data_IF_396000384635
#
_entry.id   IF_396000384635
#
_cell.length_a   1.000
_cell.length_b   1.000
_cell.length_c   1.000
_cell.angle_alpha   90.00
_cell.angle_beta   90.00
_cell.angle_gamma   90.00
#
_symmetry.space_group_name_H-M   'P 1'
#
loop_
_entity.id
_entity.type
_entity.pdbx_description
1 polymer ?
#
# COMPACT_ATOMS: atom_id res chain seq x y z
N UNK A 1 21.15 -1.18 -13.98
CA UNK A 1 20.57 -1.46 -12.90
C UNK A 1 19.80 -2.36 -12.70
N UNK A 2 19.95 -4.26 -12.53
CA UNK A 2 18.92 -5.10 -13.12
C UNK A 2 18.60 -5.17 -11.91
N UNK A 3 16.82 -4.46 -11.82
CA UNK A 3 15.75 -4.87 -10.79
C UNK A 3 16.35 -6.37 -10.44
N UNK A 4 16.48 -6.49 -8.96
CA UNK A 4 16.12 -8.23 -8.87
C UNK A 4 14.91 -8.62 -8.69
N UNK A 5 14.93 -9.70 -9.46
CA UNK A 5 13.77 -10.31 -9.91
C UNK A 5 13.14 -10.60 -8.53
N UNK A 6 11.75 -9.66 -8.11
CA UNK A 6 11.11 -10.25 -7.03
C UNK A 6 10.86 -11.16 -7.30
N UNK A 7 11.44 -12.35 -6.51
CA UNK A 7 11.32 -13.60 -6.06
C UNK A 7 10.08 -13.74 -6.84
N UNK A 8 9.38 -14.41 -7.68
CA UNK A 8 8.32 -14.50 -8.56
C UNK A 8 7.43 -15.23 -7.90
N UNK A 9 6.43 -14.46 -6.83
CA UNK A 9 5.13 -15.51 -6.47
C UNK A 9 5.09 -16.30 -7.65
N UNK A 10 4.92 -17.65 -7.23
CA UNK A 10 5.66 -18.38 -8.25
C UNK A 10 5.84 -18.45 -10.02
N UNK A 11 7.09 -18.13 -10.13
CA UNK A 11 7.45 -18.12 -11.73
C UNK A 11 6.56 -19.65 -12.54
N UNK A 12 5.54 -20.54 -11.38
CA UNK A 12 5.21 -21.33 -12.21
C UNK A 12 3.59 -21.44 -11.43
N UNK A 13 2.95 -20.08 -10.93
CA UNK A 13 1.74 -20.92 -10.38
C UNK A 13 1.04 -20.16 -11.92
N UNK A 14 0.73 -21.76 -12.22
CA UNK A 14 -0.31 -21.34 -13.34
C UNK A 14 -1.74 -21.58 -12.36
N UNK A 15 -3.24 -21.08 -13.06
CA UNK A 15 -4.21 -20.89 -12.71
C UNK A 15 -4.75 -22.29 -12.28
N UNK A 16 -3.89 -23.34 -12.24
CA UNK A 16 -4.86 -24.80 -11.71
C UNK A 16 -4.98 -24.68 -10.59
N UNK A 17 -4.99 -23.76 -9.47
CA UNK A 17 -5.54 -23.84 -8.10
C UNK A 17 -6.40 -22.42 -8.15
N UNK A 18 -6.46 -21.71 -9.03
CA UNK A 18 -7.70 -20.27 -9.48
C UNK A 18 -8.96 -20.76 -9.38
N UNK A 19 -10.12 -20.01 -8.61
CA UNK A 19 -11.28 -20.27 -9.26
C UNK A 19 -12.00 -19.28 -9.95
N UNK A 20 -13.27 -19.68 -10.25
CA UNK A 20 -13.94 -18.44 -11.33
C UNK A 20 -13.94 -17.11 -9.82
N UNK A 21 -13.91 -17.63 -8.79
CA UNK A 21 -14.36 -16.57 -7.75
C UNK A 21 -13.16 -15.98 -7.00
N UNK A 22 -11.96 -16.55 -7.18
CA UNK A 22 -10.88 -16.49 -6.00
C UNK A 22 -9.33 -16.58 -7.10
N UNK A 23 -8.59 -15.74 -7.10
CA UNK A 23 -7.24 -15.71 -7.44
C UNK A 23 -5.89 -16.34 -6.40
N UNK A 24 -6.05 -17.77 -6.38
CA UNK A 24 -4.75 -18.40 -5.62
C UNK A 24 -3.70 -17.72 -5.74
N UNK A 25 -2.82 -17.80 -7.04
CA UNK A 25 -1.78 -16.80 -7.18
C UNK A 25 -1.56 -15.39 -6.40
N UNK A 26 -2.77 -14.85 -6.10
CA UNK A 26 -2.51 -13.37 -4.91
C UNK A 26 -2.86 -13.35 -3.52
N UNK A 27 -3.47 -14.82 -3.27
CA UNK A 27 -3.36 -14.78 -1.79
C UNK A 27 -1.80 -15.90 -1.24
N UNK A 28 -2.17 -14.84 -0.31
CA UNK A 28 -0.93 -15.59 0.66
C UNK A 28 -1.60 -16.07 1.91
N UNK A 29 -0.66 -17.03 1.97
CA UNK A 29 -0.73 -18.06 3.09
C UNK A 29 0.54 -17.47 4.28
N UNK A 30 -0.29 -16.69 5.01
CA UNK A 30 0.75 -15.65 6.42
C UNK A 30 1.54 -16.88 7.05
N UNK A 31 1.10 -17.95 7.35
CA UNK A 31 2.27 -18.70 8.10
C UNK A 31 3.31 -18.99 7.23
N UNK A 32 3.21 -19.18 5.96
CA UNK A 32 4.29 -19.96 5.54
C UNK A 32 5.12 -18.97 4.42
N UNK A 33 4.40 -17.36 4.99
CA UNK A 33 4.77 -16.47 4.06
C UNK A 33 6.47 -15.89 4.29
N UNK A 34 7.21 -15.59 3.34
CA UNK A 34 8.43 -15.14 3.35
C UNK A 34 8.75 -13.62 2.84
N UNK A 35 9.09 -12.86 3.31
CA UNK A 35 9.59 -11.71 2.74
C UNK A 35 10.60 -11.78 1.53
N UNK A 36 10.59 -11.38 0.40
CA UNK A 36 11.18 -11.32 -0.83
C UNK A 36 12.51 -10.36 -0.07
N UNK A 37 13.44 -10.88 -0.70
CA UNK A 37 14.95 -10.24 -1.35
C UNK A 37 15.22 -9.11 -2.50
N UNK A 38 15.35 -8.02 -2.05
CA UNK A 38 16.27 -7.04 -3.15
C UNK A 38 17.75 -7.20 -3.39
N UNK A 39 18.37 -7.88 -2.82
CA UNK A 39 19.60 -8.15 -3.00
C UNK A 39 20.18 -9.25 -3.73
N UNK A 40 21.52 -9.18 -3.75
CA UNK A 40 21.89 -10.54 -4.78
C UNK A 40 21.98 -11.45 -3.57
N UNK A 41 22.67 -11.23 -2.33
CA UNK A 41 23.21 -12.17 -0.92
C UNK A 41 22.05 -11.74 -0.06
N UNK A 42 20.50 -12.40 -0.11
CA UNK A 42 19.52 -12.84 0.79
C UNK A 42 19.98 -13.41 2.12
N UNK A 43 21.23 -14.50 2.15
CA UNK A 43 21.87 -14.94 3.69
C UNK A 43 22.51 -13.97 4.46
N UNK A 44 23.08 -12.77 3.63
CA UNK A 44 23.34 -11.85 4.23
C UNK A 44 22.63 -10.67 4.82
N UNK A 45 21.70 -10.59 4.51
CA UNK A 45 20.26 -9.84 4.75
C UNK A 45 20.05 -9.74 6.06
N UNK A 46 20.19 -8.52 6.87
CA UNK A 46 19.80 -8.37 8.36
C UNK A 46 18.32 -8.06 8.08
N UNK A 47 17.71 -8.44 8.83
CA UNK A 47 16.76 -7.54 9.33
C UNK A 47 16.43 -6.57 10.30
N UNK A 48 15.70 -5.92 9.73
CA UNK A 48 15.08 -4.34 10.65
C UNK A 48 13.54 -4.40 11.52
N UNK A 49 13.81 -4.19 12.40
CA UNK A 49 12.87 -4.05 13.56
C UNK A 49 12.41 -2.31 13.75
N UNK A 50 10.92 -2.80 13.81
CA UNK A 50 10.69 -1.02 14.49
C UNK A 50 10.55 -1.36 15.77
N UNK A 51 10.64 -0.26 16.51
CA UNK A 51 10.02 -0.22 17.86
C UNK A 51 8.65 0.00 18.04
N UNK A 52 8.36 -1.80 18.61
CA UNK A 52 6.97 -1.84 18.90
C UNK A 52 6.01 -0.96 19.84
N UNK A 53 7.00 -0.76 20.66
CA UNK A 53 6.18 0.62 21.94
C UNK A 53 6.15 1.69 21.12
N UNK A 54 6.88 2.22 20.38
CA UNK A 54 6.26 3.85 19.47
C UNK A 54 5.11 3.40 18.65
N UNK A 55 5.13 2.14 18.09
CA UNK A 55 4.39 2.24 17.63
C UNK A 55 2.96 1.72 17.48
N UNK A 56 2.69 1.18 18.72
CA UNK A 56 1.66 0.91 19.62
C UNK A 56 1.19 2.63 20.32
N UNK A 57 2.83 3.15 20.93
CA UNK A 57 2.04 4.63 21.21
C UNK A 57 1.25 5.43 20.64
N UNK A 58 1.72 5.42 19.16
CA UNK A 58 1.04 6.36 17.88
C UNK A 58 -0.28 5.97 17.84
N UNK A 59 -0.65 4.95 17.49
CA UNK A 59 -2.00 4.48 16.99
C UNK A 59 -2.99 4.44 18.45
N UNK A 60 -2.38 4.73 19.80
CA UNK A 60 -3.12 4.17 20.84
C UNK A 60 -3.73 5.91 21.27
N UNK A 61 -2.63 6.99 20.83
CA UNK A 61 -2.75 8.43 20.68
C UNK A 61 -3.48 8.87 19.64
N UNK A 62 -4.11 8.31 19.02
CA UNK A 62 -5.17 8.63 17.82
C UNK A 62 -3.63 9.59 16.83
N UNK A 63 -2.70 8.78 16.42
CA UNK A 63 -1.48 9.02 15.43
C UNK A 63 -1.09 8.25 14.69
N UNK A 64 -0.33 8.42 13.64
CA UNK A 64 -0.31 7.71 12.52
C UNK A 64 1.65 7.36 12.70
N UNK A 65 1.71 5.80 13.18
CA UNK A 65 3.04 5.51 13.15
C UNK A 65 3.68 5.45 11.87
N UNK A 66 5.28 6.37 11.61
CA UNK A 66 5.58 6.41 10.16
C UNK A 66 7.25 6.24 10.83
N UNK A 67 8.05 5.38 9.64
CA UNK A 67 9.13 4.84 9.93
C UNK A 67 10.06 5.66 8.85
N UNK A 68 11.25 5.99 9.11
CA UNK A 68 12.14 6.19 8.21
C UNK A 68 14.02 5.22 8.63
N UNK A 69 14.47 5.40 7.67
CA UNK A 69 15.71 4.44 7.99
C UNK A 69 16.64 5.50 8.21
N UNK A 70 17.39 5.27 9.25
CA UNK A 70 18.41 6.47 9.54
C UNK A 70 19.60 5.71 10.22
N UNK A 71 21.10 6.58 10.12
CA UNK A 71 22.14 6.14 11.03
C UNK A 71 21.88 6.03 12.30
N UNK A 72 22.33 5.28 13.06
CA UNK A 72 22.20 5.01 14.52
C UNK A 72 23.40 6.36 15.55
N UNK A 73 22.45 7.25 15.88
CA UNK A 73 22.98 8.67 16.11
C UNK A 73 24.32 8.28 17.48
N UNK A 74 24.22 7.41 18.03
CA UNK A 74 25.18 6.89 19.49
C UNK A 74 26.40 5.87 19.12
N UNK A 75 26.89 5.47 18.08
CA UNK A 75 27.57 4.51 17.69
C UNK A 75 29.18 4.97 16.75
N UNK A 76 29.95 4.36 17.43
CA UNK A 76 31.61 4.75 16.17
C UNK A 76 30.86 3.83 14.66
N UNK A 77 29.68 3.09 14.61
CA UNK A 77 29.58 1.91 13.62
C UNK A 77 28.33 2.77 12.71
N UNK A 78 28.64 2.83 11.28
CA UNK A 78 28.16 3.38 10.50
C UNK A 78 26.84 2.52 10.57
N UNK A 79 25.72 2.11 11.57
CA UNK A 79 24.77 1.15 11.81
C UNK A 79 23.51 2.00 11.23
N UNK A 80 22.57 1.83 9.93
CA UNK A 80 20.99 1.82 9.87
C UNK A 80 20.21 1.16 10.35
N UNK A 81 19.45 2.38 10.81
CA UNK A 81 18.40 1.45 11.70
C UNK A 81 17.12 2.36 11.16
N UNK A 82 15.87 1.22 11.87
CA UNK A 82 14.22 1.88 11.53
C UNK A 82 13.93 2.74 12.81
N UNK A 83 13.87 3.82 12.37
CA UNK A 83 13.66 5.09 13.72
C UNK A 83 11.98 5.20 13.21
N UNK A 84 11.00 5.04 14.77
CA UNK A 84 9.65 5.85 14.55
C UNK A 84 9.46 6.91 14.83
N UNK A 85 8.41 7.70 13.85
CA UNK A 85 7.76 8.82 14.70
C UNK A 85 6.45 8.92 14.70
N UNK A 86 5.53 10.18 14.40
CA UNK A 86 4.36 10.17 14.48
C UNK A 86 3.56 11.22 13.85
N UNK A 87 2.82 11.19 13.13
CA UNK A 87 2.02 11.72 12.24
C UNK A 87 0.71 12.07 12.37
N UNK A 88 -0.34 13.63 12.59
CA UNK A 88 -1.16 13.48 12.90
C UNK A 88 -2.13 12.89 12.28
N UNK A 89 -3.30 12.67 12.38
CA UNK A 89 -4.58 11.59 11.69
C UNK A 89 -5.38 11.88 11.07
N UNK A 90 -5.67 13.89 11.64
CA UNK A 90 -6.53 14.71 10.82
C UNK A 90 -6.17 15.72 10.08
N UNK A 91 -4.28 15.45 9.77
CA UNK A 91 -3.65 16.79 9.14
C UNK A 91 -2.98 16.24 8.06
N UNK A 92 -2.58 16.60 7.07
CA UNK A 92 -1.92 16.21 5.89
C UNK A 92 -0.24 16.44 6.99
N UNK A 93 0.29 14.76 6.44
CA UNK A 93 1.38 14.31 7.28
C UNK A 93 2.70 15.07 6.07
N UNK A 94 4.21 14.73 6.07
CA UNK A 94 5.40 14.70 5.22
C UNK A 94 6.28 13.57 5.41
N UNK A 95 5.37 12.58 5.02
CA UNK A 95 5.57 10.73 4.58
C UNK A 95 4.98 10.91 3.05
N UNK A 96 5.28 9.68 2.91
CA UNK A 96 5.52 8.50 2.23
C UNK A 96 4.38 7.43 1.96
N UNK A 97 3.51 7.07 1.82
CA UNK A 97 2.74 5.81 2.12
C UNK A 97 3.03 4.94 0.99
N UNK A 98 3.58 3.75 1.28
CA UNK A 98 3.76 2.70 0.53
C UNK A 98 2.36 1.82 0.28
N UNK A 99 2.01 1.72 -0.86
CA UNK A 99 1.12 1.12 -1.20
C UNK A 99 1.77 -0.44 -2.35
N UNK A 100 1.74 -1.72 -1.61
CA UNK A 100 2.45 -3.12 -1.90
C UNK A 100 1.70 -3.97 -1.95
N UNK A 101 2.21 -4.87 -2.76
CA UNK A 101 1.56 -6.02 -2.98
C UNK A 101 2.43 -7.34 -2.11
N UNK A 102 1.54 -8.18 -1.18
CA UNK A 102 1.95 -8.76 -0.18
C UNK A 102 2.77 -9.91 -0.98
N UNK A 103 1.87 -10.55 -2.20
CA UNK A 103 2.15 -11.27 -3.10
C UNK A 103 3.27 -11.53 -3.74
N UNK A 104 4.12 -9.95 -4.00
CA UNK A 104 4.94 -9.54 -4.92
C UNK A 104 6.47 -9.31 -3.21
N UNK A 105 6.29 -10.18 -2.40
CA UNK A 105 7.43 -9.87 -1.78
C UNK A 105 7.68 -8.73 -0.48
N UNK A 106 7.05 -7.93 -0.47
CA UNK A 106 7.18 -6.89 0.26
C UNK A 106 6.09 -6.86 2.02
N UNK A 107 5.23 -8.08 2.06
CA UNK A 107 4.27 -7.90 3.25
C UNK A 107 5.11 -8.56 4.50
N UNK A 108 4.68 -8.87 5.55
CA UNK A 108 5.30 -8.94 6.78
C UNK A 108 4.31 -8.72 7.90
N UNK A 109 4.59 -8.65 9.20
CA UNK A 109 4.55 -7.90 10.47
C UNK A 109 5.20 -7.17 11.17
N UNK A 110 5.02 -6.31 11.86
CA UNK A 110 5.56 -5.36 12.40
C UNK A 110 6.74 -5.96 13.28
N UNK A 111 6.15 -7.20 14.22
CA UNK A 111 7.15 -8.26 14.90
C UNK A 111 7.98 -8.71 14.08
N UNK A 112 8.49 -9.33 12.98
CA UNK A 112 8.67 -9.44 12.26
C UNK A 112 9.70 -8.90 11.55
N UNK A 113 9.48 -7.68 11.32
CA UNK A 113 10.42 -6.82 11.04
C UNK A 113 10.59 -6.93 9.32
N UNK A 114 11.61 -6.17 8.66
CA UNK A 114 11.68 -5.75 7.26
C UNK A 114 13.16 -6.03 6.93
N UNK A 115 13.40 -7.22 6.22
CA UNK A 115 14.29 -6.79 5.09
C UNK A 115 15.17 -5.75 4.95
N UNK A 116 16.50 -5.74 5.87
CA UNK A 116 17.40 -4.47 5.33
C UNK A 116 17.36 -4.25 3.70
N UNK A 117 17.59 -4.69 2.88
CA UNK A 117 17.45 -4.42 1.33
C UNK A 117 16.02 -4.07 1.16
N UNK A 118 14.86 -4.32 1.84
CA UNK A 118 13.77 -3.72 0.98
C UNK A 118 13.78 -2.16 2.14
N UNK A 119 14.23 -2.20 3.27
CA UNK A 119 14.26 -0.91 4.17
C UNK A 119 14.77 0.18 3.03
N UNK A 120 16.22 -0.10 2.41
CA UNK A 120 17.26 0.58 1.38
C UNK A 120 16.39 0.95 0.15
N UNK A 121 15.70 -0.20 -0.10
CA UNK A 121 14.76 0.28 -1.13
C UNK A 121 13.30 1.16 -0.85
N UNK A 122 12.45 1.05 -0.14
CA UNK A 122 11.57 2.18 0.39
C UNK A 122 12.37 3.17 0.34
N UNK A 123 13.21 3.82 1.30
CA UNK A 123 14.01 4.88 1.41
C UNK A 123 14.40 5.13 -0.14
N UNK A 124 15.48 4.53 -0.73
CA UNK A 124 15.15 5.56 -2.56
C UNK A 124 14.18 5.65 -2.91
N UNK A 125 13.24 4.80 -2.98
CA UNK A 125 11.98 5.27 -3.49
C UNK A 125 11.33 6.22 -3.00
N UNK A 126 11.42 6.35 -1.79
CA UNK A 126 10.41 7.20 -1.02
C UNK A 126 11.00 8.97 -1.24
N UNK A 127 12.27 8.89 -0.86
CA UNK A 127 13.12 10.13 -1.39
C UNK A 127 13.02 10.72 -2.93
N UNK A 128 13.31 9.35 -4.17
CA UNK A 128 12.55 9.88 -5.27
C UNK A 128 11.30 10.59 -5.27
N UNK A 129 10.26 10.14 -4.92
CA UNK A 129 9.02 10.58 -4.58
C UNK A 129 9.14 12.36 -4.67
N UNK A 130 9.76 12.27 -3.06
CA UNK A 130 9.75 13.71 -2.54
C UNK A 130 10.68 14.98 -3.38
N UNK A 131 11.19 13.94 -4.10
CA UNK A 131 12.14 14.79 -5.19
C UNK A 131 11.22 15.59 -6.40
N UNK A 132 10.81 14.11 -6.66
CA UNK A 132 9.48 14.58 -7.65
C UNK A 132 8.33 15.28 -7.81
N UNK A 133 7.77 15.21 -6.32
CA UNK A 133 6.61 16.01 -5.89
C UNK A 133 6.49 17.26 -5.67
N UNK A 134 7.96 17.39 -5.39
CA UNK A 134 8.39 19.23 -4.90
C UNK A 134 8.07 19.94 -3.94
N UNK A 135 7.91 18.85 -2.35
CA UNK A 135 7.77 18.95 -1.12
C UNK A 135 9.40 20.10 -0.30
N UNK A 136 10.60 19.76 -1.33
CA UNK A 136 11.61 20.53 -1.28
C UNK A 136 11.81 22.38 -1.39
N UNK A 137 11.49 23.15 -0.39
CA UNK A 137 11.61 24.77 -0.44
C UNK A 137 12.99 24.67 -1.05
N UNK A 138 12.97 24.59 -2.47
CA UNK A 138 14.46 25.12 -3.05
C UNK A 138 15.43 24.54 -3.10
N UNK A 139 15.14 23.24 -2.27
CA UNK A 139 16.90 22.92 -2.43
C UNK A 139 17.46 21.08 -2.22
N UNK A 140 16.58 21.13 -2.84
CA UNK A 140 16.46 19.10 -2.76
C UNK A 140 16.52 18.54 -1.39
N UNK A 141 16.36 17.32 -1.63
CA UNK A 141 16.22 16.45 0.01
C UNK A 141 18.26 16.17 -0.07
N UNK A 142 18.80 16.35 1.03
CA UNK A 142 20.16 16.09 1.86
C UNK A 142 20.02 14.52 1.66
N UNK A 143 21.12 14.13 1.54
CA UNK A 143 21.58 12.41 1.77
C UNK A 143 21.33 12.18 3.05
N UNK A 144 21.15 13.23 4.32
CA UNK A 144 21.02 12.93 5.44
C UNK A 144 19.87 13.13 5.75
N UNK A 145 19.33 13.82 4.98
CA UNK A 145 17.99 14.66 5.59
C UNK A 145 16.92 13.01 5.85
N UNK A 146 16.47 13.01 7.02
CA UNK A 146 15.30 11.52 7.14
C UNK A 146 14.20 11.78 6.10
N UNK A 147 13.53 10.52 5.62
CA UNK A 147 12.82 10.18 4.70
C UNK A 147 11.62 9.79 5.32
N UNK A 148 10.49 10.05 5.87
CA UNK A 148 9.50 9.24 6.85
C UNK A 148 8.58 8.43 5.61
N UNK A 149 8.58 7.43 5.53
CA UNK A 149 7.48 6.56 4.54
C UNK A 149 6.13 5.77 5.89
N UNK A 150 5.29 5.27 5.34
CA UNK A 150 4.45 4.27 6.01
C UNK A 150 4.33 3.33 5.73
N UNK A 151 4.07 1.59 5.97
CA UNK A 151 3.83 0.83 5.53
C UNK A 151 3.25 -0.40 6.35
N UNK A 152 2.09 -0.76 5.82
CA UNK A 152 1.23 -1.68 6.54
C UNK A 152 1.73 -2.83 7.56
N UNK A 153 2.54 -3.28 6.54
CA UNK A 153 3.56 -4.73 6.80
C UNK A 153 4.57 -4.63 8.04
N UNK A 154 4.58 -3.41 8.49
CA UNK A 154 5.57 -2.56 9.22
C UNK A 154 4.88 -1.57 10.05
N UNK A 155 3.90 -1.12 9.88
CA UNK A 155 3.31 -0.25 11.04
C UNK A 155 2.10 -0.32 11.24
N UNK A 156 1.68 -1.62 10.92
CA UNK A 156 0.01 -2.37 11.87
C UNK A 156 0.72 -3.84 12.26
N UNK A 157 0.28 -3.71 13.73
CA UNK A 157 1.15 -4.92 14.33
C UNK A 157 -0.03 -5.83 14.35
N UNK A 158 0.22 -6.79 14.87
CA UNK A 158 -0.42 -7.87 14.98
C UNK A 158 -1.70 -8.18 15.79
N UNK A 159 -2.62 -8.53 15.94
CA UNK A 159 -3.92 -8.34 16.73
C UNK A 159 -3.36 -9.46 18.44
N UNK A 160 -2.82 -10.07 18.05
CA UNK A 160 -1.87 -10.65 18.79
C UNK A 160 -1.03 -10.16 19.85
N UNK A 161 -0.24 -9.54 19.67
CA UNK A 161 0.79 -8.16 19.88
C UNK A 161 -0.14 -7.57 20.73
N UNK A 162 -0.90 -6.75 20.04
CA UNK A 162 -1.69 -5.26 20.22
C UNK A 162 -2.93 -5.47 20.80
N UNK A 163 -3.80 -6.67 20.80
CA UNK A 163 -4.75 -6.97 21.30
C UNK A 163 -5.88 -6.19 19.95
N UNK A 164 -7.21 -6.75 19.90
CA UNK A 164 -8.12 -6.53 18.85
C UNK A 164 -8.33 -5.23 19.19
N UNK A 165 -8.64 -4.49 20.02
CA UNK A 165 -9.05 -2.93 20.02
C UNK A 165 -8.42 -2.56 19.43
N UNK A 166 -6.90 -2.19 19.57
CA UNK A 166 -6.12 -1.81 19.29
C UNK A 166 -5.27 -1.55 17.92
N UNK A 167 -5.98 -3.01 17.62
CA UNK A 167 -5.43 -3.67 15.92
C UNK A 167 -6.82 -2.53 15.25
N UNK A 168 -8.13 -3.31 15.04
CA UNK A 168 -9.04 -2.47 14.57
C UNK A 168 -9.07 -0.99 14.55
N UNK A 169 -8.49 0.18 15.69
CA UNK A 169 -8.14 1.36 15.77
C UNK A 169 -7.21 1.38 14.58
N UNK A 170 -6.14 0.89 14.69
CA UNK A 170 -4.69 0.69 13.77
C UNK A 170 -5.43 0.90 11.93
N UNK A 171 -6.69 -0.37 11.91
CA UNK A 171 -7.09 -0.67 10.71
C UNK A 171 -8.31 0.84 10.31
N UNK A 172 -8.94 1.13 11.03
CA UNK A 172 -10.27 2.22 10.73
C UNK A 172 -9.01 3.62 10.50
N UNK A 173 -7.98 3.74 10.87
CA UNK A 173 -6.35 4.45 10.71
C UNK A 173 -6.32 4.76 9.52
N UNK A 174 -6.15 3.37 9.03
CA UNK A 174 -5.82 3.50 7.38
C UNK A 174 -6.07 4.27 6.58
N UNK A 175 -7.42 4.73 6.06
CA UNK A 175 -7.96 5.79 5.78
C UNK A 175 -7.16 6.93 5.26
N UNK A 176 -6.84 7.41 6.68
CA UNK A 176 -5.99 8.89 7.22
C UNK A 176 -4.82 9.15 6.42
N UNK A 177 -4.52 7.15 6.58
CA UNK A 177 -3.14 7.88 6.30
C UNK A 177 -2.55 7.84 4.92
N UNK A 178 -3.72 7.33 3.98
CA UNK A 178 -3.30 7.62 2.24
C UNK A 178 -4.01 8.89 2.29
N UNK A 179 -4.89 9.46 2.79
CA UNK A 179 -5.42 10.63 2.55
C UNK A 179 -4.37 11.58 3.01
N UNK A 180 -3.57 11.46 4.22
CA UNK A 180 -2.67 12.59 4.67
C UNK A 180 -1.15 12.66 4.54
N UNK A 181 -0.82 11.55 3.59
CA UNK A 181 0.11 11.13 3.14
C UNK A 181 0.80 12.16 1.59
N UNK A 182 1.47 13.03 1.74
CA UNK A 182 2.11 13.79 1.11
C UNK A 182 1.79 13.04 -0.69
N UNK A 183 2.27 11.55 -0.81
CA UNK A 183 2.11 10.85 -1.99
C UNK A 183 1.95 9.28 -1.50
N UNK A 184 1.21 8.39 -2.24
CA UNK A 184 1.02 6.94 -2.00
C UNK A 184 2.07 7.00 -3.13
N UNK A 185 3.23 5.39 -2.86
CA UNK A 185 4.03 5.24 -4.47
C UNK A 185 3.26 3.38 -4.11
N UNK A 186 2.81 2.79 -5.16
CA UNK A 186 2.62 2.10 -5.40
C UNK A 186 3.83 1.11 -6.26
N UNK A 187 4.13 -0.32 -5.50
CA UNK A 187 4.91 -1.40 -5.64
C UNK A 187 4.30 -2.29 -5.95
N UNK A 188 4.46 -2.94 -7.40
CA UNK A 188 3.90 -4.17 -7.47
C UNK A 188 4.60 -4.30 -8.78
N UNK A 189 5.06 -5.77 -9.09
CA UNK A 189 5.51 -6.52 -9.94
C UNK A 189 5.45 -6.24 -11.85
N UNK A 190 4.36 -6.58 -12.05
CA UNK A 190 4.04 -6.18 -13.11
C UNK A 190 4.24 -4.49 -13.60
N UNK A 191 4.02 -3.55 -13.13
CA UNK A 191 4.43 -2.31 -13.00
C UNK A 191 6.03 -2.33 -13.29
N UNK A 192 6.81 -2.88 -11.85
CA UNK A 192 7.93 -2.63 -12.15
C UNK A 192 8.93 -3.44 -13.29
N UNK A 193 7.99 -3.99 -14.11
CA UNK A 193 8.46 -4.31 -15.42
C UNK A 193 8.71 -3.45 -16.83
N UNK A 194 7.85 -2.10 -16.05
CA UNK A 194 8.10 -0.80 -16.95
C UNK A 194 9.52 -0.05 -16.91
N UNK A 195 9.78 0.81 -17.58
CA UNK A 195 10.89 1.54 -17.52
C UNK A 195 10.25 2.83 -17.51
N UNK A 196 11.19 4.05 -17.43
CA UNK A 196 11.00 5.49 -17.88
C UNK A 196 11.02 5.83 -19.62
N UNK A 197 11.31 4.86 -20.28
CA UNK A 197 11.78 4.22 -21.32
C UNK A 197 9.82 4.13 -22.40
N UNK A 198 9.38 3.14 -21.05
CA UNK A 198 8.30 2.25 -21.71
C UNK A 198 6.93 2.83 -22.08
N UNK A 199 6.68 3.00 -23.54
CA UNK A 199 5.39 3.37 -23.69
C UNK A 199 4.21 3.49 -23.09
N UNK A 200 3.71 4.65 -22.94
CA UNK A 200 2.37 5.17 -22.38
C UNK A 200 1.19 3.85 -21.96
N UNK A 201 1.09 3.84 -23.11
CA UNK A 201 -0.20 2.44 -23.39
C UNK A 201 0.01 1.33 -22.89
N UNK A 202 1.04 0.76 -22.53
CA UNK A 202 1.81 -0.56 -22.15
C UNK A 202 1.76 -0.52 -20.37
N UNK A 203 2.66 0.95 -20.10
CA UNK A 203 2.78 1.30 -18.99
C UNK A 203 0.78 1.04 -18.46
N UNK A 204 -0.02 1.72 -18.97
CA UNK A 204 -1.26 1.81 -18.72
C UNK A 204 -2.11 0.44 -18.46
N UNK A 205 -1.67 -0.17 -19.66
CA UNK A 205 -2.12 -1.30 -19.31
C UNK A 205 -1.20 -2.71 -18.36
N UNK A 206 -0.36 -1.69 -18.26
CA UNK A 206 0.74 -3.07 -17.20
C UNK A 206 0.01 -2.68 -15.62
N UNK A 207 -0.37 -1.53 -15.64
CA UNK A 207 -0.79 -0.76 -13.96
C UNK A 207 -2.87 -1.59 -14.45
N UNK A 208 -3.13 -1.30 -15.17
CA UNK A 208 -4.32 -1.96 -14.97
C UNK A 208 -5.12 -3.18 -15.00
N UNK A 209 -3.96 -4.44 -15.76
CA UNK A 209 -3.70 -5.52 -15.03
C UNK A 209 -2.72 -6.10 -14.04
N UNK A 210 -2.73 -5.17 -13.35
CA UNK A 210 -1.35 -5.59 -11.98
C UNK A 210 -2.33 -6.06 -10.83
N UNK A 211 -1.45 -7.09 -10.38
CA UNK A 211 -1.80 -7.86 -9.04
C UNK A 211 -2.30 -6.30 -7.92
N UNK A 212 -2.17 -5.28 -7.56
CA UNK A 212 -2.65 -4.60 -6.84
C UNK A 212 -4.01 -3.80 -7.64
N UNK A 213 -4.12 -3.62 -8.83
CA UNK A 213 -5.63 -3.34 -9.16
C UNK A 213 -6.81 -4.48 -9.16
N UNK A 214 -6.74 -5.82 -8.67
CA UNK A 214 -7.46 -7.00 -8.87
C UNK A 214 -7.52 -6.83 -6.62
N UNK A 215 -6.82 -6.14 -5.90
CA UNK A 215 -6.92 -5.72 -4.41
C UNK A 215 -7.91 -4.87 -4.05
N UNK A 216 -8.64 -4.82 -3.27
CA UNK A 216 -9.65 -4.37 -2.54
C UNK A 216 -9.41 -2.95 -1.92
N UNK A 217 -8.54 -3.39 -0.82
CA UNK A 217 -7.45 -1.87 -0.60
C UNK A 217 -7.02 -1.08 -1.03
N UNK A 218 -6.66 -1.43 -2.36
CA UNK A 218 -5.86 -1.03 -3.22
C UNK A 218 -6.31 0.45 -4.17
N UNK A 219 -7.89 0.26 -3.96
CA UNK A 219 -8.77 1.23 -4.32
C UNK A 219 -8.58 2.33 -3.33
N UNK A 220 -8.91 2.31 -1.53
CA UNK A 220 -8.95 3.57 -1.27
C UNK A 220 -7.15 3.62 -1.21
N UNK A 221 -6.18 2.69 -1.38
CA UNK A 221 -4.85 3.45 -1.44
C UNK A 221 -4.58 4.62 -2.75
N UNK A 222 -5.46 4.15 -3.79
CA UNK A 222 -5.71 4.87 -4.92
C UNK A 222 -6.23 6.61 -4.82
N UNK A 223 -7.19 6.01 -4.18
CA UNK A 223 -8.27 7.47 -4.46
C UNK A 223 -7.80 8.22 -3.02
N UNK A 224 -7.30 7.98 -2.01
CA UNK A 224 -7.42 8.89 -1.15
C UNK A 224 -6.07 9.34 -1.55
N UNK A 225 -5.33 9.16 -2.13
CA UNK A 225 -3.81 9.58 -2.16
C UNK A 225 -3.81 10.70 -2.92
N UNK A 226 -3.14 12.36 -2.44
CA UNK A 226 -2.63 13.40 -2.68
C UNK A 226 -2.04 13.17 -4.30
N UNK A 227 -0.92 12.58 -4.13
CA UNK A 227 -0.15 12.24 -5.55
C UNK A 227 -0.26 10.76 -5.45
N UNK A 228 -0.43 10.19 -6.37
CA UNK A 228 -0.23 8.55 -6.61
C UNK A 228 0.79 8.33 -7.63
N UNK A 229 1.75 7.58 -7.58
CA UNK A 229 3.24 7.46 -8.37
C UNK A 229 2.97 5.69 -8.33
N UNK A 230 3.70 5.65 -9.08
CA UNK A 230 3.90 4.38 -9.39
C UNK A 230 5.85 4.12 -9.84
N UNK A 231 5.80 3.20 -9.06
CA UNK A 231 7.45 2.49 -9.13
C UNK A 231 7.40 2.14 -10.29
N UNK A 232 8.86 2.56 -11.01
CA UNK A 232 9.20 1.49 -12.10
C UNK A 232 10.48 0.89 -11.75
N UNK A 233 11.22 -0.50 -12.90
CA UNK A 233 11.75 -1.35 -12.99
C UNK A 233 13.39 -0.76 -13.03
N UNK A 234 13.51 0.34 -13.85
CA UNK A 234 14.85 1.18 -13.43
C UNK A 234 15.45 2.23 -12.52
N UNK A 235 14.22 2.30 -11.19
CA UNK A 235 14.34 3.38 -10.10
C UNK A 235 13.20 4.35 -10.48
N UNK A 236 12.93 4.46 -11.95
CA UNK A 236 12.33 5.95 -12.28
C UNK A 236 10.77 5.59 -11.59
N UNK A 237 10.33 6.74 -11.57
CA UNK A 237 8.57 6.98 -11.11
C UNK A 237 7.78 7.24 -12.46
N UNK A 238 6.88 7.06 -11.91
CA UNK A 238 5.50 7.17 -13.36
C UNK A 238 4.31 8.32 -11.98
N UNK A 239 4.60 9.39 -11.88
CA UNK A 239 3.63 9.90 -11.44
C UNK A 239 2.13 10.39 -11.98
N UNK A 240 0.90 9.16 -11.33
CA UNK A 240 -0.11 9.14 -11.81
C UNK A 240 -1.14 10.85 -11.53
N UNK A 241 -0.62 11.77 -12.87
CA UNK A 241 -1.75 12.78 -12.72
C UNK A 241 -3.36 12.64 -13.62
N UNK A 242 -4.07 12.46 -13.12
CA UNK A 242 -5.43 12.97 -13.36
C UNK A 242 -5.36 14.12 -14.74
N UNK A 243 -5.80 13.78 -15.40
CA UNK A 243 -5.69 14.47 -16.71
C UNK A 243 -7.65 14.55 -17.15
N UNK A 244 -8.06 15.71 -17.64
CA UNK A 244 -9.77 16.24 -17.85
C UNK A 244 -9.72 15.32 -19.29
N UNK A 245 -8.57 15.62 -19.99
CA UNK A 245 -8.63 15.24 -21.50
C UNK A 245 -7.98 13.91 -21.47
N UNK A 246 -8.01 13.16 -22.82
CA UNK A 246 -7.37 11.56 -22.47
C UNK A 246 -5.89 12.48 -23.11
N UNK A 247 -4.26 11.82 -23.08
CA UNK A 247 -3.46 11.83 -23.89
C UNK A 247 -3.62 11.86 -25.01
N UNK A 248 -3.58 12.71 -25.96
CA UNK A 248 -3.07 12.31 -27.36
C UNK A 248 -2.70 11.33 -28.21
N UNK A 249 -3.20 10.31 -27.74
CA UNK A 249 -2.67 8.93 -27.76
C UNK A 249 -3.40 8.13 -29.18
N UNK A 250 -3.25 7.32 -29.07
CA UNK A 250 -3.98 6.38 -30.39
C UNK A 250 -5.38 5.33 -29.67
N UNK A 251 -6.74 5.28 -30.67
CA UNK A 251 -7.72 4.86 -29.38
C UNK A 251 -7.89 3.44 -29.10
N UNK A 252 -6.83 3.00 -29.23
CA UNK A 252 -6.46 1.92 -28.01
C UNK A 252 -5.81 1.91 -26.90
N UNK A 253 -5.53 2.83 -26.72
CA UNK A 253 -4.49 3.56 -25.45
C UNK A 253 -5.50 4.19 -24.36
N UNK A 254 -6.26 4.80 -25.20
CA UNK A 254 -7.41 5.94 -24.65
C UNK A 254 -8.50 5.02 -24.04
N UNK A 255 -8.64 3.85 -24.19
CA UNK A 255 -9.39 2.79 -23.78
C UNK A 255 -9.41 1.99 -22.58
N UNK A 256 -7.69 2.09 -22.49
CA UNK A 256 -6.93 1.04 -21.18
C UNK A 256 -6.67 2.57 -20.49
N UNK A 257 -6.72 3.85 -20.57
CA UNK A 257 -6.29 4.82 -19.93
C UNK A 257 -8.30 5.62 -19.36
N UNK A 258 -9.09 4.82 -20.10
CA UNK A 258 -10.36 5.75 -19.51
C UNK A 258 -11.52 4.31 -19.16
N UNK A 259 -10.22 3.25 -18.89
CA UNK A 259 -10.56 2.25 -18.09
C UNK A 259 -10.40 2.43 -16.43
N UNK A 260 -8.88 2.78 -17.20
CA UNK A 260 -8.24 3.03 -15.59
C UNK A 260 -8.80 4.18 -15.11
N UNK A 261 -8.95 4.78 -15.60
CA UNK A 261 -9.75 6.36 -15.23
C UNK A 261 -11.24 6.35 -14.87
N UNK A 262 -11.82 5.55 -15.26
CA UNK A 262 -12.68 4.70 -14.19
C UNK A 262 -12.71 4.49 -12.38
N UNK A 263 -11.75 3.51 -12.80
CA UNK A 263 -11.49 2.86 -11.55
C UNK A 263 -10.71 3.75 -10.84
N UNK A 264 -9.70 4.59 -11.39
CA UNK A 264 -8.63 5.37 -10.01
C UNK A 264 -9.23 6.97 -10.16
N UNK A 265 -9.63 7.37 -11.57
CA UNK A 265 -9.63 8.77 -11.76
C UNK A 265 -11.28 9.77 -11.14
N UNK A 266 -12.20 9.29 -11.64
CA UNK A 266 -13.36 9.94 -11.27
C UNK A 266 -13.89 9.83 -10.43
N UNK A 267 -13.68 8.96 -9.29
CA UNK A 267 -13.82 9.17 -7.54
C UNK A 267 -13.17 10.30 -6.88
N UNK A 268 -11.38 9.95 -7.70
CA UNK A 268 -10.82 11.50 -7.12
C UNK A 268 -11.28 13.03 -7.32
N UNK A 269 -11.53 12.70 -8.96
CA UNK A 269 -11.93 14.29 -9.82
C UNK A 269 -13.71 14.46 -9.12
N UNK A 270 -14.28 13.65 -8.74
CA UNK A 270 -16.01 13.83 -8.80
C UNK A 270 -16.44 13.47 -7.38
N UNK A 271 -15.88 12.45 -6.43
CA UNK A 271 -16.50 11.91 -5.15
C UNK A 271 -15.68 12.70 -4.12
N UNK A 272 -15.01 12.37 -4.03
CA UNK A 272 -13.82 12.76 -2.31
C UNK A 272 -13.42 13.86 -2.16
N UNK A 273 -13.13 14.34 -3.87
CA UNK A 273 -11.96 15.94 -3.55
C UNK A 273 -13.22 17.23 -3.91
N UNK A 274 -14.81 16.30 -4.36
CA UNK A 274 -15.59 18.01 -4.28
C UNK A 274 -17.04 17.70 -3.42
N UNK A 275 -16.80 16.65 -2.29
CA UNK A 275 -17.68 16.63 -1.26
C UNK A 275 -18.99 16.27 -1.45
N UNK A 276 -19.30 15.22 -3.06
CA UNK A 276 -19.79 14.02 -3.43
C UNK A 276 -19.65 12.94 -2.68
N UNK A 277 -20.53 12.35 -1.66
CA UNK A 277 -20.52 11.45 -1.08
C UNK A 277 -20.88 9.48 -2.03
N UNK A 278 -19.66 9.04 -2.08
CA UNK A 278 -20.29 7.70 -2.81
C UNK A 278 -21.09 6.39 -2.54
N UNK A 279 -21.61 6.25 -3.39
CA UNK A 279 -23.12 5.74 -2.91
C UNK A 279 -22.70 3.95 -3.03
N UNK A 280 -23.24 2.99 -3.15
CA UNK A 280 -23.21 1.73 -2.96
C UNK A 280 -23.41 0.96 -4.09
N UNK A 281 -23.71 2.00 -5.27
CA UNK A 281 -23.36 1.52 -6.86
C UNK A 281 -22.05 1.93 -7.18
N UNK A 282 -21.90 3.21 -6.37
CA UNK A 282 -19.99 3.23 -6.77
C UNK A 282 -19.20 2.57 -6.09
N UNK A 283 -19.05 2.17 -5.39
CA UNK A 283 -18.33 1.17 -4.26
C UNK A 283 -18.47 -0.48 -4.96
N UNK A 284 -19.59 -0.99 -5.26
CA UNK A 284 -19.94 -2.22 -5.83
C UNK A 284 -19.83 -2.04 -7.81
N UNK A 285 -19.31 -0.96 -8.13
CA UNK A 285 -18.85 -0.92 -9.71
C UNK A 285 -17.35 -1.23 -9.24
N UNK A 286 -16.88 -0.29 -8.67
CA UNK A 286 -15.12 -0.40 -8.02
C UNK A 286 -14.26 -1.73 -8.01
N UNK A 287 -15.29 -2.38 -6.74
CA UNK A 287 -15.12 -3.22 -5.94
C UNK A 287 -15.47 -4.68 -6.80
N UNK A 288 -16.20 -4.61 -7.55
CA UNK A 288 -16.74 -6.19 -8.81
C UNK A 288 -15.84 -6.88 -9.32
N UNK A 289 -14.23 -6.48 -9.29
CA UNK A 289 -13.08 -7.50 -9.65
C UNK A 289 -11.25 -6.96 -8.62
N UNK A 290 -12.03 -6.48 -7.94
CA UNK A 290 -11.36 -6.60 -6.57
C UNK A 290 -11.21 -7.75 -5.82
N UNK A 291 -10.30 -8.78 -5.30
CA UNK A 291 -10.74 -9.38 -4.00
C UNK A 291 -10.25 -9.01 -2.76
N UNK A 292 -10.44 -9.67 -1.64
CA UNK A 292 -9.79 -9.76 -0.04
C UNK A 292 -9.68 -10.93 -0.19
N UNK A 293 -8.54 -11.12 0.40
CA UNK A 293 -7.89 -12.74 1.41
C UNK A 293 -8.34 -12.28 3.13
N UNK A 294 -8.95 -11.17 3.37
CA UNK A 294 -9.52 -11.38 4.79
C UNK A 294 -10.97 -10.97 4.30
N UNK A 295 -11.80 -11.78 4.56
CA UNK A 295 -13.74 -11.41 3.84
C UNK A 295 -14.17 -10.56 5.47
N UNK A 296 -13.41 -11.26 6.56
CA UNK A 296 -14.04 -10.91 7.74
C UNK A 296 -13.62 -9.20 7.90
N UNK A 297 -13.17 -8.87 7.13
CA UNK A 297 -12.28 -7.12 6.92
C UNK A 297 -13.14 -6.09 5.64
N UNK A 298 -13.04 -7.14 4.95
CA UNK A 298 -14.40 -6.48 3.92
C UNK A 298 -14.94 -5.02 3.90
N UNK A 299 -16.04 -5.35 5.12
CA UNK A 299 -17.18 -4.27 5.49
C UNK A 299 -15.84 -2.80 6.20
N UNK A 300 -14.77 -2.94 6.58
CA UNK A 300 -13.97 -1.94 6.58
C UNK A 300 -13.52 -1.23 5.38
N UNK A 301 -13.36 -1.83 4.46
CA UNK A 301 -13.48 -0.68 3.22
C UNK A 301 -14.38 -0.58 2.75
N UNK A 302 -15.33 -1.11 2.36
CA UNK A 302 -16.85 -0.71 2.15
C UNK A 302 -17.44 0.35 2.94
N UNK A 303 -17.42 0.20 4.14
CA UNK A 303 -18.16 1.27 4.93
C UNK A 303 -17.08 2.49 4.97
N UNK A 304 -16.36 2.28 5.02
CA UNK A 304 -14.96 3.46 4.97
C UNK A 304 -15.45 4.51 3.71
N UNK A 305 -15.77 3.83 2.24
CA UNK A 305 -15.62 4.51 1.18
C UNK A 305 -16.95 5.17 0.97
N UNK A 306 -18.06 4.34 2.14
CA UNK A 306 -19.54 5.04 2.11
C UNK A 306 -19.61 5.93 2.95
N UNK A 307 -18.46 6.36 3.88
CA UNK A 307 -18.39 7.17 5.02
C UNK A 307 -19.35 6.99 5.97
N UNK A 308 -19.63 5.58 5.68
CA UNK A 308 -20.26 5.27 7.49
C UNK A 308 -19.31 5.05 8.82
N UNK A 309 -19.98 5.09 9.65
CA UNK A 309 -18.96 4.82 11.00
C UNK A 309 -18.81 3.47 11.01
N UNK A 310 -17.50 3.02 10.98
CA UNK A 310 -17.04 1.84 10.86
C UNK A 310 -16.72 1.16 12.51
N UNK A 311 -16.53 2.09 13.54
CA UNK A 311 -16.45 1.83 14.34
C UNK A 311 -17.86 1.36 15.43
N UNK A 312 -18.91 1.99 14.80
CA UNK A 312 -20.19 1.55 15.33
C UNK A 312 -20.23 0.32 15.12
N UNK A 313 -19.96 0.19 13.32
CA UNK A 313 -20.52 -1.59 12.96
C UNK A 313 -19.55 -2.51 13.11
N UNK A 314 -18.30 -2.27 13.47
CA UNK A 314 -17.63 -3.02 14.60
C UNK A 314 -17.84 -3.54 15.72
N UNK A 315 -18.52 -3.09 16.53
CA UNK A 315 -19.28 -2.61 17.95
C UNK A 315 -20.93 -3.53 17.69
N UNK A 316 -21.28 -3.62 16.30
CA UNK A 316 -22.38 -4.22 16.24
C UNK A 316 -22.01 -5.90 15.46
N UNK A 317 -21.09 -6.06 15.14
CA UNK A 317 -20.95 -7.57 14.49
C UNK A 317 -20.98 -8.42 15.31
N UNK A 318 -22.18 -9.15 15.36
CA UNK A 318 -22.81 -10.33 16.42
C UNK A 318 -21.18 -11.56 16.32
N UNK A 319 -20.99 -11.14 17.66
CA UNK A 319 -20.13 -12.64 18.07
C UNK A 319 -20.72 -13.94 17.57
N UNK A 320 -19.80 -14.81 16.62
CA UNK A 320 -20.33 -16.09 16.06
C UNK A 320 -21.39 -16.90 16.76
N UNK A 321 -22.56 -16.36 16.24
CA UNK A 321 -23.55 -17.24 16.69
C UNK A 321 -23.56 -18.46 15.81
N UNK A 322 -23.20 -19.39 17.08
CA UNK A 322 -22.94 -20.89 16.24
C UNK A 322 -24.44 -21.57 16.25
N UNK A 323 -25.14 -21.55 15.02
CA UNK A 323 -26.36 -21.98 14.57
C UNK A 323 -26.70 -23.16 15.66
N UNK A 324 -27.68 -23.41 15.66
CA UNK A 324 -28.51 -24.22 16.94
C UNK A 324 -28.16 -25.59 15.78
N UNK A 325 -27.39 -26.68 17.30
CA UNK A 325 -26.80 -27.91 16.54
C UNK A 325 -28.34 -28.74 16.05
N UNK A 326 -28.70 -29.18 14.78
CA UNK A 326 -29.81 -29.68 13.61
C UNK A 326 -29.26 -31.24 14.81
N UNK A 327 -29.97 -31.36 15.65
CA UNK A 327 -30.63 -32.77 16.13
C UNK A 327 -31.84 -33.45 15.15
N UNK A 328 -31.60 -34.13 14.53
CA UNK A 328 -32.25 -34.86 13.42
C UNK A 328 -31.87 -36.08 12.83
#
# INVERSE_FOLDING_TARGET
MDWPKLAPGGAGARHETCTRDACARNNIDEATYVQAHCCSEPALCTKLTLDLEAVKGAWGSDQIPIASLQHKSNLADDELILVVSSSALQSPGSYVAASHVWADGLGGATEKGLNFCQAQRLDRLCRAVCEATGSSSSGGIAAEDPVWFWLDAACIPRPETIGRELYYKALDGIRHVYSNAQAVIVVDETVGRSTTSTPTELLYARIYLSSWMQRMWAYEEAVLARELVFALGDGGLFVFRVQSTPPASPMTAAVVWRSLGAQVHRPRVGGLGGGAQLDVGHVARAFRFRLTNVPGEEFLSVSGMLGLDTRRLMRASPGTTRGPASSG
#
